data_IF_078216475637
#
_entry.id   IF_078216475637
#
_cell.length_a   1.000
_cell.length_b   1.000
_cell.length_c   1.000
_cell.angle_alpha   90.00
_cell.angle_beta   90.00
_cell.angle_gamma   90.00
#
_symmetry.space_group_name_H-M   'P 1'
#
loop_
_entity.id
_entity.type
_entity.pdbx_description
1 polymer ?
#
# COMPACT_ATOMS: atom_id res chain seq x y z
N UNK A 1 -20.82 16.09 8.34
CA UNK A 1 -19.83 15.17 8.09
C UNK A 1 -20.60 13.65 7.92
N UNK A 2 -21.19 13.64 9.22
CA UNK A 2 -21.56 12.41 9.49
C UNK A 2 -22.53 11.57 8.66
N UNK A 3 -23.87 12.54 8.08
CA UNK A 3 -24.71 11.93 7.21
C UNK A 3 -24.11 11.85 5.67
N UNK A 4 -22.92 13.02 5.35
CA UNK A 4 -22.34 12.25 3.74
C UNK A 4 -21.65 11.20 3.93
N UNK A 5 -21.21 11.05 4.70
CA UNK A 5 -20.13 9.26 4.78
C UNK A 5 -21.39 8.24 4.58
N UNK A 6 -22.59 8.47 5.42
CA UNK A 6 -23.39 7.31 5.61
C UNK A 6 -24.11 6.99 4.31
N UNK A 7 -24.74 8.20 3.47
CA UNK A 7 -24.72 8.06 2.14
C UNK A 7 -24.02 7.70 1.28
N UNK A 8 -22.76 8.06 1.71
CA UNK A 8 -21.46 7.86 0.37
C UNK A 8 -21.29 6.28 0.93
N UNK A 9 -21.42 5.44 1.89
CA UNK A 9 -21.72 3.93 2.32
C UNK A 9 -22.90 3.30 1.43
N UNK A 10 -24.00 3.84 1.59
CA UNK A 10 -25.61 3.40 0.98
C UNK A 10 -25.35 3.08 -0.49
N UNK A 11 -24.61 4.25 -1.11
CA UNK A 11 -24.20 4.42 -2.77
C UNK A 11 -23.30 3.19 -2.95
N UNK A 12 -22.01 2.80 -2.45
CA UNK A 12 -21.16 2.44 -2.52
C UNK A 12 -21.95 0.69 -2.38
N UNK A 13 -22.97 0.50 -1.08
CA UNK A 13 -22.96 -0.81 -1.11
C UNK A 13 -24.23 -1.12 -2.54
N UNK A 14 -25.10 -0.39 -2.75
CA UNK A 14 -26.15 -0.07 -4.00
C UNK A 14 -25.10 -0.46 -5.26
N UNK A 15 -23.90 0.18 -5.74
CA UNK A 15 -22.97 -0.04 -6.70
C UNK A 15 -22.47 -1.95 -6.67
N UNK A 16 -22.12 -2.07 -5.22
CA UNK A 16 -21.99 -3.63 -5.54
C UNK A 16 -23.02 -4.32 -5.75
N UNK A 17 -23.96 -3.95 -5.42
CA UNK A 17 -25.38 -4.83 -5.86
C UNK A 17 -25.63 -4.87 -7.55
N UNK A 18 -25.64 -3.81 -8.20
CA UNK A 18 -25.40 -3.55 -9.76
C UNK A 18 -24.47 -3.74 -10.21
N UNK A 19 -23.61 -4.06 -9.48
CA UNK A 19 -22.12 -4.68 -10.17
C UNK A 19 -21.12 -5.61 -9.37
N UNK A 20 -21.70 -6.56 -9.09
CA UNK A 20 -20.57 -7.09 -8.12
C UNK A 20 -19.49 -7.93 -8.73
N UNK A 21 -19.12 -7.75 -9.77
CA UNK A 21 -17.70 -8.06 -10.72
C UNK A 21 -16.66 -6.64 -10.67
N UNK A 22 -17.20 -5.25 -10.15
CA UNK A 22 -16.04 -4.54 -10.51
C UNK A 22 -15.44 -4.27 -8.85
N UNK A 23 -14.42 -4.46 -9.13
CA UNK A 23 -13.71 -4.56 -7.90
C UNK A 23 -13.45 -3.20 -7.05
N UNK A 24 -13.28 -2.25 -7.89
CA UNK A 24 -13.29 -0.67 -7.57
C UNK A 24 -14.71 -0.26 -6.53
N UNK A 25 -15.52 -0.76 -6.70
CA UNK A 25 -17.00 -0.96 -6.05
C UNK A 25 -16.76 -0.91 -4.44
N UNK A 26 -16.02 -2.36 -3.98
CA UNK A 26 -15.55 -2.53 -2.76
C UNK A 26 -14.59 -1.81 -2.41
N UNK A 27 -13.36 -0.92 -3.40
CA UNK A 27 -12.65 -0.26 -2.91
C UNK A 27 -12.96 1.08 -1.84
N UNK A 28 -14.05 1.71 -2.81
CA UNK A 28 -14.70 3.02 -2.55
C UNK A 28 -15.59 2.05 -1.17
N UNK A 29 -16.03 1.47 -1.06
CA UNK A 29 -16.73 1.50 -0.08
C UNK A 29 -16.00 1.41 1.58
N UNK A 30 -14.69 0.43 0.71
CA UNK A 30 -13.60 0.30 2.08
C UNK A 30 -13.27 1.44 2.63
N UNK A 31 -12.98 2.41 2.01
CA UNK A 31 -12.78 3.61 2.30
C UNK A 31 -13.35 4.68 2.46
N UNK A 32 -14.60 4.24 2.12
CA UNK A 32 -15.76 5.44 2.87
C UNK A 32 -16.17 4.70 4.30
N UNK A 33 -15.54 3.45 4.73
CA UNK A 33 -15.86 2.67 6.07
C UNK A 33 -14.45 3.14 6.84
N UNK A 34 -13.23 3.17 6.08
CA UNK A 34 -12.49 3.92 6.60
C UNK A 34 -12.66 5.04 7.36
N UNK A 35 -12.82 6.37 6.45
CA UNK A 35 -13.00 7.58 6.91
C UNK A 35 -14.50 7.82 8.09
N UNK A 36 -15.14 6.75 8.11
CA UNK A 36 -16.23 6.98 8.94
C UNK A 36 -15.68 6.01 10.44
N UNK A 37 -14.21 6.56 10.48
CA UNK A 37 -13.46 5.30 11.59
C UNK A 37 -13.97 4.16 12.04
N UNK A 38 -14.34 3.55 10.85
CA UNK A 38 -14.65 1.75 11.02
C UNK A 38 -13.66 1.07 10.15
N UNK A 39 -12.53 0.95 10.66
CA UNK A 39 -11.30 0.62 9.93
C UNK A 39 -11.14 -1.15 10.08
N UNK A 40 -11.67 -1.51 10.71
CA UNK A 40 -12.01 -2.97 11.01
C UNK A 40 -12.94 -3.69 10.25
N UNK A 41 -14.13 -2.91 9.75
CA UNK A 41 -15.43 -3.52 8.83
C UNK A 41 -14.27 -2.92 7.71
N UNK A 42 -13.76 -2.07 7.04
CA UNK A 42 -13.30 -1.84 6.30
C UNK A 42 -12.22 -2.87 5.68
N UNK A 43 -11.85 -3.18 6.95
CA UNK A 43 -10.35 -3.89 6.75
C UNK A 43 -10.94 -5.35 5.98
N UNK A 44 -11.94 -6.03 7.19
CA UNK A 44 -12.64 -6.98 6.77
C UNK A 44 -13.08 -7.31 5.19
N UNK A 45 -13.71 -6.08 4.77
CA UNK A 45 -14.47 -6.07 3.23
C UNK A 45 -13.19 -6.61 2.55
N UNK A 46 -12.28 -5.06 2.31
CA UNK A 46 -11.00 -5.53 1.74
C UNK A 46 -10.53 -6.77 1.45
N UNK A 47 -10.34 -7.74 2.44
CA UNK A 47 -9.63 -8.71 2.78
C UNK A 47 -10.62 -10.08 1.79
N UNK A 48 -11.82 -9.61 1.91
CA UNK A 48 -12.75 -10.57 1.30
C UNK A 48 -13.06 -10.18 0.21
N UNK A 49 -12.95 -9.03 -0.57
CA UNK A 49 -12.32 -8.59 -1.59
C UNK A 49 -10.82 -8.78 -2.57
N UNK A 50 -10.15 -8.62 -1.83
CA UNK A 50 -8.76 -8.95 -2.26
C UNK A 50 -9.07 -10.81 -2.44
N UNK A 51 -9.76 -11.83 -2.13
CA UNK A 51 -9.82 -13.28 -2.59
C UNK A 51 -10.27 -13.62 -3.51
N UNK A 52 -11.50 -12.15 -3.88
CA UNK A 52 -12.27 -12.50 -4.92
C UNK A 52 -11.68 -11.98 -6.39
N UNK A 53 -11.18 -10.77 -5.99
CA UNK A 53 -10.29 -10.50 -7.16
C UNK A 53 -8.61 -10.18 -6.90
N UNK A 54 -7.79 -11.41 -7.01
CA UNK A 54 -7.09 -11.77 -6.65
C UNK A 54 -5.50 -10.81 -7.96
N UNK A 55 -5.93 -10.02 -9.14
CA UNK A 55 -5.62 -9.50 -10.18
C UNK A 55 -5.79 -7.99 -10.03
N UNK A 56 -6.62 -7.49 -8.64
CA UNK A 56 -6.76 -5.88 -8.75
C UNK A 56 -5.81 -5.20 -7.92
N UNK A 57 -5.00 -4.81 -8.67
CA UNK A 57 -4.02 -4.28 -7.58
C UNK A 57 -4.53 -3.30 -6.81
N UNK A 58 -5.70 -2.28 -7.48
CA UNK A 58 -6.34 -1.71 -5.83
C UNK A 58 -6.73 -1.65 -4.95
N UNK A 59 -7.47 -2.90 -4.74
CA UNK A 59 -8.02 -3.53 -3.67
C UNK A 59 -7.06 -4.15 -2.62
N UNK A 60 -5.79 -5.21 -3.72
CA UNK A 60 -4.90 -5.02 -2.86
C UNK A 60 -3.58 -4.25 -2.39
N UNK A 61 -3.59 -3.07 -3.11
CA UNK A 61 -2.93 -1.95 -2.31
C UNK A 61 -3.39 -1.70 -0.76
N UNK A 62 -4.78 -1.38 -1.38
CA UNK A 62 -6.02 -0.57 -0.26
C UNK A 62 -5.72 -1.83 0.94
N UNK A 63 -5.92 -2.84 0.98
CA UNK A 63 -6.03 -3.80 2.47
C UNK A 63 -4.60 -3.74 2.52
N UNK A 64 -3.37 -3.36 1.61
CA UNK A 64 -1.80 -3.37 2.63
C UNK A 64 -2.26 -1.97 3.06
N UNK A 65 -2.80 -0.96 2.54
CA UNK A 65 -2.91 0.20 3.18
C UNK A 65 -3.13 -0.15 4.64
N UNK A 66 -4.95 -0.44 4.49
CA UNK A 66 -5.32 -0.81 6.06
C UNK A 66 -4.22 -1.71 7.17
N UNK A 67 -3.25 -2.65 6.80
CA UNK A 67 -2.46 -3.44 7.34
C UNK A 67 -1.39 -2.70 8.26
N UNK A 68 -1.05 -1.61 6.88
CA UNK A 68 0.05 -1.30 7.39
C UNK A 68 -0.08 -0.27 8.05
N UNK A 69 -1.40 0.69 8.35
CA UNK A 69 -1.94 1.86 9.47
C UNK A 69 -1.76 1.08 10.72
N UNK A 70 -2.08 -0.67 11.24
CA UNK A 70 -2.47 -1.30 11.81
C UNK A 70 -1.16 -1.92 12.51
N UNK A 71 0.27 -1.10 11.52
CA UNK A 71 1.26 -1.66 11.70
C UNK A 71 1.73 -3.17 11.74
N UNK A 72 0.50 -4.09 10.80
CA UNK A 72 0.66 -5.52 10.41
C UNK A 72 1.92 -5.47 8.92
N UNK A 73 3.11 -4.92 9.10
CA UNK A 73 3.52 -4.59 7.97
C UNK A 73 3.83 -6.21 7.57
N UNK A 74 4.12 -7.35 8.04
CA UNK A 74 4.17 -8.50 7.43
C UNK A 74 3.02 -9.14 6.64
N UNK A 75 1.75 -8.58 6.70
CA UNK A 75 0.24 -8.75 6.32
C UNK A 75 0.28 -7.58 4.89
N UNK A 76 0.64 -6.75 5.36
CA UNK A 76 0.96 -5.86 4.17
C UNK A 76 1.56 -5.55 3.22
N UNK A 77 3.21 -6.34 3.59
CA UNK A 77 4.07 -6.84 3.14
C UNK A 77 3.71 -8.00 1.60
N UNK A 78 2.86 -8.73 2.42
CA UNK A 78 2.26 -9.54 1.45
C UNK A 78 1.45 -9.21 -0.04
N UNK A 79 0.11 -8.46 0.54
CA UNK A 79 -0.99 -7.46 -0.23
C UNK A 79 0.19 -6.66 -0.96
N UNK A 80 1.08 -5.79 -0.64
CA UNK A 80 1.26 -4.98 -1.63
C UNK A 80 2.35 -5.74 -2.63
N UNK A 81 3.09 -7.18 -2.15
CA UNK A 81 4.05 -7.76 -3.28
C UNK A 81 2.95 -8.53 -4.33
N UNK A 82 1.68 -9.03 -3.79
CA UNK A 82 0.71 -8.94 -5.14
C UNK A 82 0.04 -8.10 -6.12
N UNK A 83 0.06 -6.97 -5.00
CA UNK A 83 -0.26 -5.73 -5.78
C UNK A 83 0.73 -5.07 -6.81
N UNK A 84 1.78 -4.96 -6.72
CA UNK A 84 3.06 -4.61 -7.59
C UNK A 84 3.03 -5.91 -8.71
N UNK A 85 2.60 -7.36 -8.35
CA UNK A 85 2.59 -8.21 -9.23
C UNK A 85 1.27 -8.32 -10.29
N UNK A 86 0.59 -7.55 -9.60
CA UNK A 86 -0.91 -6.98 -10.24
C UNK A 86 -0.80 -6.21 -11.54
N UNK A 87 0.10 -5.19 -11.06
CA UNK A 87 0.25 -3.85 -12.11
C UNK A 87 1.79 -3.60 -11.75
N UNK A 88 2.52 -3.65 -12.44
CA UNK A 88 3.92 -3.53 -12.42
C UNK A 88 4.37 -1.88 -12.63
N UNK A 89 3.30 -1.26 -12.74
CA UNK A 89 3.66 0.47 -13.25
C UNK A 89 2.56 1.12 -12.16
N UNK A 90 2.37 0.25 -11.04
CA UNK A 90 1.84 0.98 -9.96
C UNK A 90 2.90 1.03 -9.30
N UNK A 91 3.21 2.89 -9.17
CA UNK A 91 4.26 3.25 -7.99
C UNK A 91 3.21 3.39 -6.53
N UNK A 92 2.26 3.28 -6.35
CA UNK A 92 1.70 2.80 -5.11
C UNK A 92 1.95 2.03 -4.51
N UNK A 93 2.07 0.71 -5.26
CA UNK A 93 2.27 -0.45 -4.83
C UNK A 93 3.67 -0.91 -4.79
N UNK A 94 4.26 -0.47 -5.36
CA UNK A 94 5.84 -0.73 -4.65
C UNK A 94 6.31 0.27 -4.23
N UNK A 95 6.07 1.20 -3.45
CA UNK A 95 6.06 2.09 -2.78
C UNK A 95 5.49 1.33 -1.09
N UNK A 96 4.13 0.68 -1.62
CA UNK A 96 4.12 0.05 -0.31
C UNK A 96 4.58 -1.13 -0.03
N UNK A 97 5.08 -1.66 -0.73
CA UNK A 97 6.05 -2.86 -0.72
C UNK A 97 7.57 -2.44 -0.04
N UNK A 98 7.94 -1.65 -0.59
CA UNK A 98 9.15 -1.40 -0.26
C UNK A 98 9.32 -0.62 1.23
N UNK A 99 8.13 0.49 1.11
CA UNK A 99 7.67 0.56 3.20
C UNK A 99 7.45 -0.41 4.28
N UNK A 100 6.95 -1.18 3.91
CA UNK A 100 6.75 -2.67 4.74
C UNK A 100 8.07 -3.75 4.57
N UNK A 101 8.34 -3.91 3.58
CA UNK A 101 9.76 -4.48 4.08
C UNK A 101 11.20 -3.68 4.57
N UNK A 102 10.67 -2.35 4.51
CA UNK A 102 11.89 -1.38 5.70
C UNK A 102 11.40 -1.70 7.02
N UNK A 103 10.07 -1.74 7.02
CA UNK A 103 9.81 -2.17 9.09
C UNK A 103 10.01 -2.99 9.13
N UNK A 104 9.58 -4.45 8.39
CA UNK A 104 10.48 -5.50 8.78
C UNK A 104 12.06 -5.78 8.13
N UNK A 105 12.63 -5.27 8.25
CA UNK A 105 13.94 -4.97 8.41
C UNK A 105 14.91 -5.73 6.80
N UNK A 106 13.98 -6.32 5.73
CA UNK A 106 13.87 -6.55 4.88
C UNK A 106 14.86 -5.46 3.82
N UNK A 107 16.07 -4.70 4.45
CA UNK A 107 16.46 -4.26 3.45
C UNK A 107 16.92 -3.88 2.12
N UNK A 108 17.14 -5.64 1.40
CA UNK A 108 17.74 -6.03 -0.08
C UNK A 108 16.57 -5.73 -0.97
N UNK A 109 15.09 -6.18 -0.04
CA UNK A 109 14.06 -6.31 -1.07
C UNK A 109 13.04 -4.37 -0.85
N UNK A 110 13.23 -3.91 0.24
CA UNK A 110 12.97 -2.79 0.33
C UNK A 110 13.75 -1.54 -0.70
N UNK A 111 15.21 -1.72 -0.96
CA UNK A 111 15.99 -0.95 -1.87
C UNK A 111 15.31 -1.43 -3.27
N UNK A 112 15.04 -2.80 -3.44
CA UNK A 112 14.52 -3.06 -4.45
C UNK A 112 13.47 -2.41 -5.33
N UNK A 113 12.04 -2.81 -4.26
CA UNK A 113 11.13 -1.80 -4.29
C UNK A 113 11.01 -0.58 -4.44
N UNK A 114 11.91 0.14 -3.74
CA UNK A 114 12.34 1.63 -3.83
C UNK A 114 12.74 2.06 -5.08
N UNK A 115 13.68 1.07 -5.45
CA UNK A 115 14.45 1.49 -7.52
C UNK A 115 12.92 1.55 -8.27
N UNK A 116 12.23 0.60 -8.28
CA UNK A 116 10.95 -0.24 -9.10
C UNK A 116 9.97 1.03 -8.86
N UNK A 117 9.83 1.88 -8.28
CA UNK A 117 9.06 3.08 -7.67
C UNK A 117 9.52 4.45 -8.04
N UNK A 118 10.77 4.29 -7.71
CA UNK A 118 11.37 5.31 -8.42
C UNK A 118 11.96 5.75 -9.85
N UNK A 119 11.91 4.36 -10.87
CA UNK A 119 12.04 4.52 -12.22
C UNK A 119 10.82 4.55 -12.85
N UNK A 120 9.47 4.57 -12.01
CA UNK A 120 8.18 5.11 -12.52
C UNK A 120 7.73 6.33 -12.22
N UNK A 121 7.91 7.21 -10.95
CA UNK A 121 8.02 8.20 -10.84
C UNK A 121 9.29 8.55 -9.66
N UNK A 122 10.13 9.07 -10.57
CA UNK A 122 11.24 10.15 -9.69
C UNK A 122 11.04 10.83 -8.88
N UNK A 123 9.76 11.34 -8.52
CA UNK A 123 9.70 12.25 -6.99
C UNK A 123 9.77 11.06 -5.90
N UNK A 124 9.18 9.76 -6.21
CA UNK A 124 9.83 8.33 -5.04
C UNK A 124 10.97 9.02 -4.58
N UNK A 125 11.91 9.12 -5.22
CA UNK A 125 13.29 8.90 -4.14
C UNK A 125 13.41 9.21 -3.05
N UNK A 126 12.70 10.59 -2.88
CA UNK A 126 12.53 11.06 -1.09
C UNK A 126 12.17 10.06 -0.33
N UNK A 127 11.61 8.98 -0.68
CA UNK A 127 11.61 8.09 0.51
C UNK A 127 12.76 6.79 0.56
N UNK A 128 13.83 6.97 0.04
CA UNK A 128 14.85 6.65 0.41
C UNK A 128 16.01 7.47 0.96
N UNK A 129 15.72 8.67 1.48
CA UNK A 129 16.39 9.68 1.92
C UNK A 129 15.55 9.39 3.73
N UNK A 130 14.46 9.52 3.70
CA UNK A 130 13.39 9.22 5.09
C UNK A 130 14.05 7.51 5.56
N UNK A 131 13.78 6.55 4.55
CA UNK A 131 14.13 5.34 5.34
C UNK A 131 15.92 5.34 5.38
N UNK A 132 17.03 5.98 4.89
CA UNK A 132 17.99 5.86 5.38
C UNK A 132 18.23 6.99 6.55
N UNK A 133 17.94 8.16 6.67
CA UNK A 133 17.37 8.77 8.07
C UNK A 133 16.82 7.75 9.06
N UNK A 134 15.96 7.16 9.14
CA UNK A 134 15.55 6.12 9.92
C UNK A 134 16.98 5.27 10.37
N UNK A 135 16.82 4.82 9.55
CA UNK A 135 18.07 3.86 9.74
C UNK A 135 19.64 4.25 10.33
N UNK A 136 19.81 5.44 10.08
CA UNK A 136 21.08 6.54 10.76
C UNK A 136 20.59 6.37 12.34
N UNK A 137 19.30 7.04 12.47
CA UNK A 137 18.92 6.70 13.62
C UNK A 137 19.13 5.66 14.44
N UNK A 138 18.63 4.66 14.16
CA UNK A 138 18.84 3.39 14.33
C UNK A 138 20.30 3.19 14.80
N UNK A 139 21.18 3.34 14.21
CA UNK A 139 22.48 2.92 14.16
C UNK A 139 23.05 2.30 13.18
N UNK A 140 22.23 2.11 12.04
CA UNK A 140 22.29 1.15 11.20
C UNK A 140 23.13 1.90 9.69
N UNK A 141 23.83 2.37 10.04
CA UNK A 141 25.03 3.30 9.20
C UNK A 141 25.20 2.79 8.20
N UNK A 142 25.37 1.65 8.05
CA UNK A 142 25.91 0.76 7.07
C UNK A 142 24.61 0.99 5.84
N UNK A 143 23.38 0.54 6.24
CA UNK A 143 22.41 -0.16 5.64
C UNK A 143 21.92 1.86 5.47
N UNK A 144 21.94 2.36 5.87
CA UNK A 144 21.95 4.12 5.71
C UNK A 144 22.53 4.30 4.40
N UNK A 145 23.47 4.08 4.56
CA UNK A 145 24.42 4.22 3.54
C UNK A 145 24.02 3.75 1.40
N UNK A 146 23.48 2.33 2.01
CA UNK A 146 23.16 1.66 0.38
C UNK A 146 21.80 2.12 0.40
N UNK A 147 21.55 2.90 1.16
CA UNK A 147 19.96 3.10 0.38
C UNK A 147 19.94 4.72 -0.21
N UNK A 148 20.97 5.32 0.67
CA UNK A 148 21.70 6.46 -0.26
C UNK A 148 22.06 6.68 -1.81
N UNK A 149 22.87 5.21 -1.93
CA UNK A 149 23.87 4.65 -3.03
C UNK A 149 22.67 4.01 -3.93
N UNK A 150 22.01 3.64 -3.66
CA UNK A 150 21.08 3.01 -4.11
C UNK A 150 19.70 4.01 -4.94
N UNK A 151 19.53 5.23 -4.42
CA UNK A 151 18.70 6.36 -4.59
C UNK A 151 19.58 6.95 -5.84
N UNK A 152 20.56 6.99 -5.72
CA UNK A 152 21.48 7.56 -6.94
C UNK A 152 21.27 6.97 -8.34
N UNK A 153 21.04 5.53 -8.39
CA UNK A 153 20.56 4.30 -9.35
C UNK A 153 19.48 5.09 -10.06
N UNK A 154 18.63 5.92 -9.28
CA UNK A 154 17.28 6.28 -9.91
C UNK A 154 17.49 6.99 -11.22
N UNK A 155 18.13 6.84 -12.20
CA UNK A 155 18.33 7.72 -13.65
C UNK A 155 17.56 7.70 -14.33
#
# INVERSE_FOLDING_TARGET
TEDFLEKAEEHCRKAIELDPKNPDNYVHLGMSLRDQEKPDAALALLIDASKKFPASEWVLSTAGDLKASKKDFGDAYELYKKAAAADQKSVRSWLGLAKSAHQLQKYPEAISAFQKACALDRKTSIHFRSAASDLKRAGNLKMSTQYLDAELQCE
#
